data_IF_291151175654
#
_entry.id   IF_291151175654
#
_cell.length_a   1.000
_cell.length_b   1.000
_cell.length_c   1.000
_cell.angle_alpha   90.00
_cell.angle_beta   90.00
_cell.angle_gamma   90.00
#
_symmetry.space_group_name_H-M   'P 1'
#
loop_
_entity.id
_entity.type
_entity.pdbx_description
1 polymer ?
#
# COMPACT_ATOMS: atom_id res chain seq x y z
N UNK A 1 9.60 -14.66 -8.41
CA UNK A 1 8.39 -14.49 -8.65
C UNK A 1 7.85 -15.51 -7.60
N UNK A 2 7.13 -16.71 -8.28
CA UNK A 2 6.20 -17.75 -7.49
C UNK A 2 7.01 -18.44 -6.72
N UNK A 3 8.11 -18.80 -7.10
CA UNK A 3 9.43 -19.71 -6.06
C UNK A 3 9.37 -18.52 -5.00
N UNK A 4 9.77 -17.52 -4.86
CA UNK A 4 9.82 -16.65 -4.00
C UNK A 4 8.55 -16.59 -2.50
N UNK A 5 7.21 -16.48 -3.65
CA UNK A 5 6.26 -16.58 -2.88
C UNK A 5 5.72 -17.56 -1.86
N UNK A 6 6.06 -19.37 -2.94
CA UNK A 6 5.76 -20.73 -1.88
C UNK A 6 7.14 -20.51 -0.84
N UNK A 7 8.38 -19.80 -1.18
CA UNK A 7 9.35 -20.18 -0.11
C UNK A 7 8.80 -19.49 1.55
N UNK A 8 8.15 -18.24 1.14
CA UNK A 8 7.47 -17.17 2.22
C UNK A 8 6.22 -17.70 2.91
N UNK A 9 5.22 -18.39 2.07
CA UNK A 9 4.50 -19.34 2.68
C UNK A 9 4.60 -20.31 2.87
N UNK A 10 5.71 -21.00 2.68
CA UNK A 10 6.60 -22.45 3.76
C UNK A 10 6.81 -21.90 4.79
N UNK A 11 7.78 -20.78 5.04
CA UNK A 11 7.91 -19.87 6.51
C UNK A 11 7.07 -19.12 7.53
N UNK A 12 5.83 -19.17 6.85
CA UNK A 12 4.95 -18.84 7.50
C UNK A 12 4.33 -19.46 8.23
N UNK A 13 3.79 -18.57 9.98
CA UNK A 13 3.49 -19.40 10.99
C UNK A 13 1.69 -18.61 10.38
N UNK A 14 0.65 -18.86 10.43
CA UNK A 14 -0.70 -18.12 10.24
C UNK A 14 -1.54 -19.05 9.80
N UNK A 15 -2.40 -18.28 9.88
CA UNK A 15 -3.80 -18.83 9.26
C UNK A 15 -3.77 -19.11 7.55
N UNK A 16 -4.32 -19.55 6.76
CA UNK A 16 -3.98 -19.36 5.22
C UNK A 16 -4.69 -18.29 4.92
N UNK A 17 -6.29 -17.68 5.12
CA UNK A 17 -7.17 -16.67 5.21
C UNK A 17 -6.20 -15.73 5.10
N UNK A 18 -4.86 -15.03 5.57
CA UNK A 18 -4.19 -14.35 5.59
C UNK A 18 -3.32 -13.82 4.27
N UNK A 19 -4.20 -12.45 3.69
CA UNK A 19 -3.45 -11.84 2.75
C UNK A 19 -2.29 -12.76 2.16
N UNK A 20 -1.70 -12.91 0.89
CA UNK A 20 -0.19 -13.01 0.80
C UNK A 20 0.29 -11.52 0.32
N UNK A 21 0.60 -10.42 0.20
CA UNK A 21 0.78 -9.58 -0.54
C UNK A 21 2.41 -9.22 -0.75
N UNK A 22 3.02 -9.28 -1.98
CA UNK A 22 4.20 -8.99 -2.63
C UNK A 22 3.92 -7.61 -3.45
N UNK A 23 5.26 -6.90 -3.33
CA UNK A 23 5.75 -5.94 -3.93
C UNK A 23 6.93 -6.00 -5.10
N UNK A 24 6.91 -5.19 -5.86
CA UNK A 24 8.25 -5.36 -7.21
C UNK A 24 8.68 -6.15 -7.95
N UNK A 25 7.36 -7.19 -8.49
CA UNK A 25 7.61 -7.67 -9.57
C UNK A 25 7.97 -6.81 -10.93
N UNK A 26 8.62 -7.12 -12.19
CA UNK A 26 8.89 -6.76 -13.07
C UNK A 26 8.39 -7.63 -14.42
N UNK A 27 7.79 -7.30 -15.26
CA UNK A 27 7.96 -8.24 -16.53
C UNK A 27 9.12 -8.40 -16.98
N UNK A 28 9.49 -7.23 -17.25
CA UNK A 28 11.10 -7.71 -18.24
C UNK A 28 12.36 -8.46 -17.39
N UNK A 29 11.61 -8.69 -15.77
CA UNK A 29 12.63 -9.41 -15.17
C UNK A 29 12.12 -10.82 -14.76
N UNK A 30 10.68 -11.05 -15.53
CA UNK A 30 10.15 -12.42 -15.74
C UNK A 30 10.48 -12.92 -16.66
N UNK A 31 10.97 -14.47 -16.62
CA UNK A 31 11.43 -15.34 -17.34
C UNK A 31 10.59 -15.66 -18.57
N UNK A 32 9.29 -15.46 -18.38
CA UNK A 32 8.30 -15.19 -19.19
C UNK A 32 7.80 -14.09 -19.95
N UNK A 33 8.60 -13.07 -19.63
CA UNK A 33 8.67 -11.67 -20.20
C UNK A 33 7.20 -11.20 -20.42
N UNK A 34 6.10 -11.58 -20.27
CA UNK A 34 4.73 -10.71 -19.65
C UNK A 34 4.35 -10.35 -18.43
N UNK A 35 3.15 -10.00 -18.00
CA UNK A 35 2.26 -9.50 -17.14
C UNK A 35 2.01 -10.83 -16.67
N UNK A 36 2.17 -11.45 -15.09
CA UNK A 36 1.40 -12.08 -14.52
C UNK A 36 -0.28 -12.23 -14.37
N UNK A 37 -0.35 -13.52 -14.41
CA UNK A 37 -1.63 -13.78 -14.55
C UNK A 37 -2.28 -14.63 -13.16
N UNK A 38 -3.75 -14.01 -13.05
CA UNK A 38 -4.35 -14.97 -11.92
C UNK A 38 -4.18 -16.44 -11.63
N UNK A 39 -3.78 -16.93 -13.27
CA UNK A 39 -3.63 -18.39 -13.35
C UNK A 39 -2.77 -18.70 -12.86
N UNK A 40 -1.36 -18.00 -13.19
CA UNK A 40 0.16 -18.00 -12.97
C UNK A 40 0.08 -17.92 -10.91
N UNK A 41 -0.92 -17.60 -10.19
CA UNK A 41 -0.55 -17.07 -9.05
C UNK A 41 -1.14 -18.82 -8.01
N UNK A 42 -2.06 -19.62 -9.19
CA UNK A 42 -2.64 -20.67 -8.69
C UNK A 42 -1.74 -22.21 -8.04
N UNK A 43 -0.28 -21.64 -9.06
CA UNK A 43 0.92 -22.45 -8.23
C UNK A 43 1.42 -21.63 -7.13
N UNK A 44 0.74 -20.59 -6.12
CA UNK A 44 1.93 -20.54 -5.03
C UNK A 44 0.26 -20.59 -4.23
N UNK A 45 -0.94 -20.66 -4.19
CA UNK A 45 -1.96 -21.00 -3.45
C UNK A 45 -3.48 -21.02 -4.20
N UNK A 46 -4.35 -21.74 -4.27
CA UNK A 46 -5.67 -21.40 -4.44
C UNK A 46 -7.02 -21.04 -3.31
N UNK A 47 -5.94 -21.38 -1.99
CA UNK A 47 -7.12 -21.00 -0.81
C UNK A 47 -6.34 -19.78 -0.06
N UNK A 48 -4.86 -19.09 -0.40
CA UNK A 48 -4.86 -17.65 0.24
C UNK A 48 -4.84 -16.65 -0.47
N UNK A 49 -5.83 -15.59 -0.37
CA UNK A 49 -5.81 -14.22 -1.02
C UNK A 49 -4.60 -13.57 -1.43
N UNK A 50 -4.12 -13.51 -2.96
CA UNK A 50 -2.56 -12.81 -3.15
C UNK A 50 -2.84 -11.69 -3.94
N UNK A 51 -2.27 -10.84 -3.52
CA UNK A 51 -2.23 -9.63 -4.66
C UNK A 51 -0.58 -9.35 -4.02
N UNK A 52 -0.27 -9.26 -6.12
CA UNK A 52 0.87 -8.90 -6.06
C UNK A 52 1.20 -7.39 -6.82
N UNK A 53 1.89 -6.24 -6.38
CA UNK A 53 2.09 -5.25 -6.91
C UNK A 53 3.38 -5.05 -7.67
N UNK A 54 3.18 -4.44 -8.79
CA UNK A 54 4.22 -4.10 -10.00
C UNK A 54 5.28 -3.49 -9.53
N UNK A 55 6.33 -2.96 -9.60
CA UNK A 55 7.58 -2.49 -9.02
C UNK A 55 7.25 -1.13 -9.59
N UNK A 56 6.41 -0.51 -10.32
CA UNK A 56 5.71 0.98 -10.20
C UNK A 56 4.55 1.26 -9.53
N UNK A 57 3.97 0.48 -8.62
CA UNK A 57 2.86 0.45 -8.24
C UNK A 57 1.35 0.82 -8.82
N UNK A 58 1.49 0.92 -9.99
CA UNK A 58 0.33 1.38 -10.80
C UNK A 58 -0.44 -0.11 -11.60
N UNK A 59 0.38 -0.95 -10.47
CA UNK A 59 -0.11 -2.37 -11.68
C UNK A 59 -0.60 -3.76 -10.78
N UNK A 60 -1.60 -4.08 -10.44
CA UNK A 60 -1.28 -5.63 -9.62
C UNK A 60 -1.94 -6.66 -9.97
N UNK A 61 -1.78 -7.67 -9.75
CA UNK A 61 -2.72 -8.90 -10.26
C UNK A 61 -2.70 -9.93 -9.20
N UNK A 62 -4.14 -10.19 -8.74
CA UNK A 62 -4.63 -11.15 -7.77
C UNK A 62 -5.09 -12.50 -8.35
N UNK A 63 -5.26 -13.26 -7.68
CA UNK A 63 -5.90 -14.57 -7.20
C UNK A 63 -7.50 -14.53 -7.22
N UNK A 64 -8.19 -15.70 -7.52
CA UNK A 64 -9.52 -15.78 -7.83
C UNK A 64 -10.11 -15.34 -6.40
N UNK A 65 -9.14 -16.01 -5.24
CA UNK A 65 -9.53 -15.90 -4.01
C UNK A 65 -9.62 -14.55 -3.40
N UNK A 66 -9.18 -13.71 -3.79
CA UNK A 66 -8.99 -12.33 -3.77
C UNK A 66 -9.56 -11.38 -4.47
N UNK A 67 -10.28 -11.98 -5.66
CA UNK A 67 -11.38 -11.46 -6.41
C UNK A 67 -12.50 -11.65 -5.78
N UNK A 68 -12.89 -12.85 -5.20
CA UNK A 68 -14.05 -12.81 -4.14
C UNK A 68 -14.63 -12.24 -3.26
N UNK A 69 -13.37 -10.96 -3.15
CA UNK A 69 -13.47 -9.98 -1.69
C UNK A 69 -13.74 -8.72 -2.23
N UNK A 70 -13.41 -8.75 -3.68
CA UNK A 70 -13.88 -7.13 -4.30
C UNK A 70 -15.14 -7.05 -4.57
N UNK A 71 -16.03 -5.84 -4.01
CA UNK A 71 -16.83 -4.80 -4.30
C UNK A 71 -16.63 -4.57 -5.31
N UNK A 72 -17.14 -5.41 -6.71
CA UNK A 72 -17.05 -4.66 -7.98
C UNK A 72 -18.61 -3.01 -8.30
N UNK A 73 -19.51 -3.20 -7.79
CA UNK A 73 -20.20 -2.70 -7.56
C UNK A 73 -20.10 -1.05 -7.48
N UNK A 74 -18.79 -1.17 -6.15
CA UNK A 74 -18.24 0.51 -6.21
C UNK A 74 -16.88 0.82 -7.06
N UNK A 75 -16.96 0.39 -8.10
CA UNK A 75 -15.66 0.16 -9.39
C UNK A 75 -16.66 1.10 -10.44
N UNK A 76 -17.59 1.45 -10.65
CA UNK A 76 -18.01 3.04 -11.34
C UNK A 76 -16.91 2.56 -12.56
N UNK A 77 -16.67 4.30 -12.71
CA UNK A 77 -15.87 4.43 -14.01
C UNK A 77 -14.40 3.91 -13.35
N UNK A 78 -14.21 2.99 -13.06
CA UNK A 78 -12.92 2.21 -12.94
C UNK A 78 -13.07 1.08 -13.69
N UNK A 79 -14.51 0.18 -13.94
CA UNK A 79 -14.37 -0.89 -14.61
C UNK A 79 -13.35 -1.27 -15.75
N UNK A 80 -12.65 -0.24 -16.01
CA UNK A 80 -12.05 0.36 -17.79
C UNK A 80 -10.83 -0.30 -17.15
N UNK A 81 -10.29 -0.27 -15.94
CA UNK A 81 -9.36 -0.47 -15.25
C UNK A 81 -9.23 -1.77 -14.34
N UNK A 82 -9.67 -2.63 -14.92
CA UNK A 82 -9.57 -4.07 -14.60
C UNK A 82 -10.14 -5.10 -15.37
N UNK A 83 -8.94 -6.16 -15.26
CA UNK A 83 -9.29 -6.99 -16.02
C UNK A 83 -9.57 -8.38 -15.46
N UNK A 84 -10.73 -8.99 -14.98
CA UNK A 84 -11.16 -9.85 -14.23
C UNK A 84 -10.79 -11.18 -14.77
N UNK A 85 -10.11 -11.55 -16.22
CA UNK A 85 -9.99 -12.78 -16.39
C UNK A 85 -8.34 -13.24 -16.02
N UNK A 86 -7.79 -11.86 -16.43
CA UNK A 86 -6.33 -12.01 -16.00
C UNK A 86 -6.47 -11.49 -14.51
N UNK A 87 -6.64 -11.07 -13.95
CA UNK A 87 -7.01 -10.89 -12.33
C UNK A 87 -6.30 -9.07 -12.41
N UNK A 88 -5.80 -8.26 -13.55
CA UNK A 88 -5.22 -7.42 -13.40
C UNK A 88 -5.86 -6.14 -12.93
N UNK A 89 -5.15 -5.23 -11.89
CA UNK A 89 -5.54 -4.02 -11.68
C UNK A 89 -5.10 -3.04 -12.29
N UNK A 90 -5.27 -2.03 -12.68
CA UNK A 90 -4.88 -0.55 -13.22
C UNK A 90 -5.22 0.51 -12.55
N UNK A 91 -3.67 1.69 -12.24
CA UNK A 91 -4.36 2.88 -11.41
C UNK A 91 -5.11 2.75 -10.11
N UNK A 92 -6.15 3.85 -10.17
CA UNK A 92 -6.65 3.87 -9.12
C UNK A 92 -7.62 2.62 -8.69
N UNK A 93 -8.07 1.77 -9.96
CA UNK A 93 -8.49 0.34 -9.35
C UNK A 93 -7.94 -0.18 -8.20
N UNK A 94 -6.30 -0.31 -8.52
CA UNK A 94 -5.95 -1.03 -7.06
C UNK A 94 -6.14 -0.98 -5.78
N UNK A 95 -6.99 0.68 -5.63
CA UNK A 95 -7.57 0.72 -4.41
C UNK A 95 -8.91 -0.52 -4.10
N UNK A 96 -9.79 -0.78 -4.85
CA UNK A 96 -10.67 -1.71 -4.98
C UNK A 96 -9.97 -3.36 -4.17
N UNK A 97 -8.73 -3.54 -3.96
CA UNK A 97 -8.04 -4.61 -3.65
C UNK A 97 -7.59 -4.35 -2.65
N UNK A 98 -7.35 -3.00 -2.28
CA UNK A 98 -6.39 -2.88 -1.10
C UNK A 98 -7.01 -2.53 0.06
N UNK A 99 -8.52 -1.84 -0.18
CA UNK A 99 -9.26 -1.91 0.77
C UNK A 99 -9.94 -3.11 0.93
N UNK A 100 -9.94 -4.48 0.64
CA UNK A 100 -10.19 -5.63 1.07
C UNK A 100 -9.27 -6.35 1.75
N UNK A 101 -8.16 -5.57 2.07
CA UNK A 101 -7.13 -6.17 2.87
C UNK A 101 -6.92 -5.81 4.20
N UNK A 102 -6.69 -6.55 5.21
CA UNK A 102 -7.17 -5.98 6.36
C UNK A 102 -6.28 -5.20 7.33
N UNK A 103 -6.99 -3.74 7.72
CA UNK A 103 -5.77 -2.95 8.17
C UNK A 103 -5.07 -3.65 9.19
N UNK A 104 -3.98 -3.04 9.10
CA UNK A 104 -2.85 -3.21 10.30
C UNK A 104 -3.14 -2.80 11.90
N UNK A 105 -3.07 -3.93 12.86
CA UNK A 105 -3.33 -3.00 13.96
C UNK A 105 -2.08 -2.20 14.74
N UNK A 106 -2.05 -1.47 15.78
CA UNK A 106 -1.05 -0.36 16.37
C UNK A 106 0.49 -1.44 16.57
N UNK A 107 0.75 -2.66 17.42
CA UNK A 107 1.93 -3.41 17.62
C UNK A 107 2.44 -3.83 16.25
N UNK A 108 1.86 -4.16 15.29
CA UNK A 108 1.86 -4.30 13.83
C UNK A 108 2.37 -2.92 13.07
N UNK A 109 1.56 -1.91 13.06
CA UNK A 109 1.98 -0.79 12.75
C UNK A 109 3.53 -0.40 12.89
N UNK A 110 3.66 -0.51 14.92
CA UNK A 110 5.22 0.19 15.02
C UNK A 110 6.00 -0.68 14.81
N UNK A 111 5.96 -2.04 14.70
CA UNK A 111 7.05 -3.34 14.23
C UNK A 111 8.14 -2.44 12.54
N UNK A 112 6.45 -2.12 11.47
CA UNK A 112 6.65 -1.49 10.07
C UNK A 112 7.13 -0.45 10.62
N UNK A 113 7.72 0.77 11.50
CA UNK A 113 8.52 1.99 11.39
C UNK A 113 9.31 1.70 12.19
N UNK A 114 9.51 0.77 12.80
CA UNK A 114 11.13 0.46 13.43
C UNK A 114 11.52 -0.23 12.40
N UNK A 115 11.40 -1.24 11.47
CA UNK A 115 12.07 -1.53 10.52
C UNK A 115 12.27 -0.42 9.34
N UNK A 116 11.37 0.01 8.62
CA UNK A 116 12.01 1.38 8.18
C UNK A 116 12.80 1.98 8.39
N UNK A 117 13.00 3.01 9.91
CA UNK A 117 13.72 3.35 10.65
C UNK A 117 14.67 2.41 10.88
N UNK A 118 14.63 1.33 11.26
CA UNK A 118 16.30 0.69 10.92
C UNK A 118 17.20 1.00 9.58
N UNK A 119 16.45 0.58 8.45
CA UNK A 119 17.17 0.69 7.35
C UNK A 119 17.48 2.14 7.37
N UNK A 120 16.94 3.33 7.41
CA UNK A 120 17.10 4.75 7.83
C UNK A 120 18.25 5.02 8.18
N UNK A 121 18.32 4.69 9.55
CA UNK A 121 19.69 4.79 10.46
C UNK A 121 20.66 3.87 10.06
N UNK A 122 20.71 2.63 8.94
CA UNK A 122 21.56 1.95 8.44
C UNK A 122 22.28 2.69 7.11
N UNK A 123 21.54 3.49 7.07
CA UNK A 123 21.96 4.66 5.66
C UNK A 123 22.53 5.68 6.06
N UNK A 124 22.59 5.55 7.25
CA UNK A 124 23.05 7.27 7.71
C UNK A 124 21.96 8.42 8.02
N UNK A 125 20.42 8.27 7.85
CA UNK A 125 19.84 8.87 7.91
C UNK A 125 19.25 9.43 9.57
N UNK A 126 19.38 10.34 9.27
CA UNK A 126 18.34 10.82 10.75
C UNK A 126 17.09 11.67 10.84
N UNK A 127 16.38 12.12 9.86
CA UNK A 127 14.94 12.51 9.81
C UNK A 127 14.56 12.17 8.82
N UNK A 128 13.32 12.28 8.42
CA UNK A 128 12.66 12.29 6.96
C UNK A 128 11.28 13.00 7.19
N UNK A 129 10.73 13.25 5.96
CA UNK A 129 9.50 13.65 5.94
C UNK A 129 8.78 12.75 5.17
N UNK A 130 7.82 12.27 5.98
CA UNK A 130 7.10 11.01 5.82
C UNK A 130 5.22 11.29 5.84
N UNK A 131 5.09 10.08 4.52
CA UNK A 131 3.41 11.01 4.34
C UNK A 131 2.61 9.51 4.81
N UNK A 132 2.90 8.86 5.25
CA UNK A 132 2.51 7.48 5.78
C UNK A 132 0.94 7.48 6.67
N UNK A 133 0.16 8.60 6.95
CA UNK A 133 -0.48 8.92 7.51
C UNK A 133 -1.73 8.58 8.07
N UNK A 134 -2.18 8.10 6.98
CA UNK A 134 -3.79 7.34 6.18
C UNK A 134 -3.08 6.35 5.29
N UNK A 135 -1.84 5.37 5.48
CA UNK A 135 -1.62 4.72 4.31
C UNK A 135 -2.21 2.98 5.18
N UNK A 136 -2.39 2.92 5.72
CA UNK A 136 -2.95 1.48 6.44
C UNK A 136 -4.83 1.89 5.59
N UNK A 137 -5.13 0.09 5.20
CA UNK A 137 -6.63 -0.02 4.53
C UNK A 137 -7.60 0.42 4.79
N UNK A 138 -7.70 1.16 6.22
CA UNK A 138 -9.04 1.57 7.19
C UNK A 138 -8.92 2.85 6.93
N UNK A 139 -7.65 3.95 6.68
CA UNK A 139 -7.51 5.33 6.56
C UNK A 139 -7.55 6.01 8.05
N UNK A 140 -7.25 5.19 8.99
CA UNK A 140 -7.48 5.42 10.21
C UNK A 140 -5.95 6.17 10.90
N UNK A 141 -5.74 7.23 10.47
CA UNK A 141 -4.61 7.98 10.67
C UNK A 141 -4.38 8.20 12.76
N UNK A 142 -5.64 8.00 13.45
CA UNK A 142 -5.59 7.66 14.86
C UNK A 142 -4.54 6.85 15.41
N UNK A 143 -4.66 5.61 14.29
CA UNK A 143 -3.63 4.59 14.60
C UNK A 143 -2.05 4.93 14.50
N UNK A 144 -2.04 5.68 13.07
CA UNK A 144 -0.34 5.49 12.96
C UNK A 144 0.48 6.97 14.11
N UNK A 145 -0.54 7.96 14.31
CA UNK A 145 -0.47 8.62 15.59
C UNK A 145 -0.03 8.09 16.81
N UNK A 146 -1.11 7.05 17.43
CA UNK A 146 -0.76 6.40 18.45
C UNK A 146 0.02 5.49 18.42
N UNK A 147 0.97 4.75 16.99
CA UNK A 147 2.26 4.04 17.13
C UNK A 147 3.28 5.03 17.12
N UNK A 148 3.56 6.41 16.51
CA UNK A 148 4.41 7.33 16.59
C UNK A 148 4.53 7.52 18.12
N UNK A 149 3.51 8.04 19.06
CA UNK A 149 3.47 8.16 20.20
C UNK A 149 3.37 7.74 21.07
N UNK A 150 3.55 5.87 21.28
CA UNK A 150 4.04 4.76 21.77
C UNK A 150 5.35 4.36 21.48
N UNK A 151 6.06 4.48 20.12
CA UNK A 151 6.97 4.10 19.88
C UNK A 151 8.06 5.55 20.90
N UNK A 152 8.22 6.80 20.31
CA UNK A 152 8.21 7.66 21.03
C UNK A 152 8.96 7.55 23.05
N UNK A 153 7.63 7.16 23.56
CA UNK A 153 7.67 7.08 25.02
C UNK A 153 8.23 5.41 25.37
N UNK A 154 8.41 4.55 24.22
CA UNK A 154 9.32 3.60 24.50
C UNK A 154 10.56 3.84 24.17
N UNK A 155 10.99 5.05 23.52
CA UNK A 155 12.36 5.36 22.69
C UNK A 155 12.88 4.24 21.96
N UNK A 156 12.13 3.77 20.87
CA UNK A 156 12.37 3.08 20.09
C UNK A 156 11.95 3.38 18.90
N UNK A 157 11.83 4.81 18.68
CA UNK A 157 11.55 5.51 17.31
C UNK A 157 13.49 6.13 16.90
N UNK A 158 14.26 5.58 16.24
CA UNK A 158 15.43 5.59 16.27
C UNK A 158 15.79 7.08 15.05
N UNK A 159 14.17 7.62 14.83
CA UNK A 159 14.81 8.35 13.46
C UNK A 159 13.83 9.98 13.66
N UNK A 160 14.27 10.83 13.69
CA UNK A 160 12.87 12.43 13.39
C UNK A 160 12.36 11.92 12.68
N UNK A 161 10.58 12.43 12.80
CA UNK A 161 9.97 12.28 11.36
C UNK A 161 8.76 13.39 11.26
N UNK A 162 9.22 14.20 10.60
CA UNK A 162 7.91 15.49 9.94
C UNK A 162 6.67 15.00 9.13
N UNK A 163 5.82 14.84 9.61
CA UNK A 163 4.43 14.29 9.12
C UNK A 163 4.20 15.08 7.58
N UNK A 164 4.05 14.60 6.79
CA UNK A 164 3.36 15.36 5.54
C UNK A 164 1.84 14.67 5.22
N UNK A 165 1.11 15.47 6.11
CA UNK A 165 -0.86 14.98 6.34
C UNK A 165 -1.22 14.56 5.28
N UNK A 166 -1.17 13.66 4.69
CA UNK A 166 -1.94 13.59 2.94
C UNK A 166 -2.96 12.73 3.52
N UNK A 167 -4.55 13.39 3.08
CA UNK A 167 -6.01 12.70 3.41
C UNK A 167 -6.10 12.48 2.11
N UNK A 168 -7.11 11.13 1.40
CA UNK A 168 -7.75 11.10 0.56
C UNK A 168 -9.10 11.77 0.35
N UNK A 169 -9.57 11.99 1.85
CA UNK A 169 -11.47 11.97 2.30
C UNK A 169 -11.04 13.72 2.94
N UNK A 170 -12.03 14.19 2.52
CA UNK A 170 -12.38 15.90 3.31
C UNK A 170 -12.92 15.64 4.71
N UNK A 171 -13.80 14.37 4.80
CA UNK A 171 -14.16 14.19 6.19
C UNK A 171 -13.20 14.03 7.03
N UNK A 172 -11.96 12.74 6.58
CA UNK A 172 -11.47 12.54 7.17
C UNK A 172 -10.56 13.74 8.02
N UNK A 173 -9.95 14.81 6.97
CA UNK A 173 -9.05 15.69 7.00
C UNK A 173 -9.59 16.89 7.88
N UNK A 174 -10.91 17.06 7.86
CA UNK A 174 -11.80 17.89 8.59
C UNK A 174 -12.31 17.28 10.03
N UNK A 175 -12.26 16.08 10.62
CA UNK A 175 -12.12 14.96 11.59
C UNK A 175 -10.65 15.53 12.67
N UNK A 176 -10.02 15.42 11.34
CA UNK A 176 -8.32 15.44 12.45
C UNK A 176 -7.78 16.84 12.69
N UNK A 177 -8.59 17.91 11.92
CA UNK A 177 -8.47 19.58 12.32
C UNK A 177 -9.73 19.77 13.42
N UNK A 178 -10.42 18.84 13.36
CA UNK A 178 -11.71 19.05 14.66
C UNK A 178 -11.00 18.39 15.93
N UNK A 179 -10.15 17.16 15.70
CA UNK A 179 -9.47 17.09 16.93
C UNK A 179 -8.60 17.42 17.54
N UNK A 180 -7.82 18.86 16.87
CA UNK A 180 -7.28 19.53 17.68
C UNK A 180 -5.53 19.67 16.62
N UNK A 181 -5.74 18.79 15.67
CA UNK A 181 -4.43 18.60 15.32
C UNK A 181 -3.91 19.69 14.98
N UNK A 182 -2.74 20.38 14.73
CA UNK A 182 -2.29 21.90 13.91
C UNK A 182 -0.98 21.08 13.91
N UNK A 183 0.04 21.64 12.13
CA UNK A 183 1.20 21.88 12.05
C UNK A 183 2.02 22.24 12.99
N UNK A 184 2.98 21.61 13.60
CA UNK A 184 4.58 22.14 14.34
C UNK A 184 4.36 21.21 15.48
N UNK A 185 2.80 20.38 16.10
CA UNK A 185 2.46 20.05 17.13
C UNK A 185 3.44 18.22 17.23
N UNK A 186 3.84 18.45 18.51
CA UNK A 186 4.49 17.16 18.70
C UNK A 186 5.82 16.97 19.67
N UNK A 187 6.28 16.41 19.49
CA UNK A 187 7.95 16.17 19.50
C UNK A 187 9.11 16.27 19.14
N UNK A 188 10.33 16.01 19.78
CA UNK A 188 11.17 15.99 18.83
C UNK A 188 11.79 14.67 17.77
N UNK A 189 11.18 13.86 18.47
CA UNK A 189 11.14 13.21 17.21
C UNK A 189 9.95 13.00 16.55
N UNK A 190 8.98 13.11 16.58
CA UNK A 190 8.04 13.35 15.97
C UNK A 190 7.00 14.34 15.56
N UNK A 191 6.73 14.91 14.73
CA UNK A 191 5.81 15.99 14.48
C UNK A 191 5.23 16.04 13.71
N UNK A 192 3.60 16.62 13.72
CA UNK A 192 2.64 16.90 12.85
C UNK A 192 3.46 17.61 11.70
N UNK A 193 3.20 17.47 10.40
CA UNK A 193 3.76 18.41 9.71
C UNK A 193 2.71 19.11 8.57
N UNK A 194 2.76 19.57 7.35
CA UNK A 194 1.58 20.28 6.59
C UNK A 194 0.93 19.49 5.94
N UNK A 195 -0.15 20.02 5.72
CA UNK A 195 -1.13 19.10 4.78
C UNK A 195 -0.50 19.33 3.63
N UNK A 196 -0.68 17.76 2.94
CA UNK A 196 0.04 17.30 1.57
C UNK A 196 -1.00 17.47 0.63
N UNK A 197 -0.72 17.75 -0.58
CA UNK A 197 -1.99 17.64 -1.55
C UNK A 197 -1.26 17.18 -2.88
N UNK A 198 -1.88 16.64 -4.09
CA UNK A 198 -1.37 15.75 -5.14
C UNK A 198 -2.13 16.46 -5.63
N UNK A 199 -1.76 17.25 -6.83
CA UNK A 199 -2.94 18.19 -7.92
C UNK A 199 -2.94 16.83 -9.37
N UNK A 200 -1.56 16.04 -9.65
CA UNK A 200 -0.68 15.67 -10.76
C UNK A 200 -0.53 14.13 -10.35
N UNK A 201 -0.73 13.04 -10.80
CA UNK A 201 0.34 12.11 -11.24
C UNK A 201 1.78 12.09 -11.59
N UNK A 202 2.78 10.61 -11.59
CA UNK A 202 4.05 10.75 -12.09
C UNK A 202 4.31 10.30 -13.48
N UNK A 203 4.93 11.14 -13.77
CA UNK A 203 5.76 11.17 -15.29
C UNK A 203 6.19 10.13 -16.12
N UNK A 204 5.92 8.98 -14.88
CA UNK A 204 6.33 7.40 -15.81
C UNK A 204 4.71 6.64 -16.68
N UNK A 205 3.99 7.46 -16.54
CA UNK A 205 2.57 7.52 -17.37
C UNK A 205 2.84 7.86 -18.87
N UNK A 206 3.04 6.69 -19.84
CA UNK A 206 2.55 6.64 -21.35
C UNK A 206 1.01 6.90 -21.50
N UNK A 207 0.94 7.65 -21.23
CA UNK A 207 -0.39 7.89 -21.68
C UNK A 207 -0.28 8.24 -23.19
N UNK A 208 0.04 6.25 -23.38
CA UNK A 208 -0.67 5.79 -24.60
C UNK A 208 -2.16 6.64 -25.63
N UNK A 209 -1.80 7.37 -26.59
CA UNK A 209 -2.88 7.87 -27.44
C UNK A 209 -3.59 6.64 -27.66
N UNK A 210 -5.27 6.77 -27.32
CA UNK A 210 -5.97 5.55 -27.54
C UNK A 210 -5.79 5.42 -29.05
N UNK A 211 -5.55 4.56 -29.56
CA UNK A 211 -5.60 4.31 -30.82
C UNK A 211 -7.05 4.15 -31.22
N UNK A 212 -7.22 5.00 -32.15
CA UNK A 212 -8.58 4.82 -32.85
C UNK A 212 -8.76 3.51 -33.59
N UNK A 213 -9.31 3.18 -33.36
CA UNK A 213 -9.44 1.78 -34.21
C UNK A 213 -11.04 2.58 -35.27
N UNK A 214 -10.01 3.10 -35.88
CA UNK A 214 -11.14 3.34 -37.19
C UNK A 214 -11.30 2.43 -38.44
N UNK A 215 -11.72 1.71 -38.56
CA UNK A 215 -12.25 0.72 -39.98
C UNK A 215 -13.35 -0.57 -39.34
#
# INVERSE_FOLDING_TARGET
>A
MVAAAQNFLAKRSGPKEEWLLGQGWNQDKLVEKRYPLKADLYAISMETPILFTRVCRHISVCNTTALERVDLSKAGHLKKYIDMESGLFQEDALNLLYNTVPSSDIPAIKSMLVDAATDLVAAGVTSVQSDDLCCMPDQDYKKVLQAYQELHREQALPVRVYQQCLFFEAQTFKSFVEDGYRTGQGDDFFKIGPLKLLLDGSLGRNILPRIRQSS
#
